data_IF_655919386451
#
_entry.id   IF_655919386451
#
_cell.length_a   1.000
_cell.length_b   1.000
_cell.length_c   1.000
_cell.angle_alpha   90.00
_cell.angle_beta   90.00
_cell.angle_gamma   90.00
#
_symmetry.space_group_name_H-M   'P 1'
#
loop_
_entity.id
_entity.type
_entity.pdbx_description
1 polymer ?
#
# COMPACT_ATOMS: atom_id res chain seq x y z
N UNK A 1 22.92 9.83 -12.45
CA UNK A 1 21.58 10.47 -12.01
C UNK A 1 21.71 11.14 -10.92
N UNK A 2 20.84 12.50 -10.65
CA UNK A 2 20.97 13.25 -9.68
C UNK A 2 19.52 12.86 -8.90
N UNK A 3 19.04 12.92 -7.51
CA UNK A 3 17.86 12.15 -7.32
C UNK A 3 17.17 13.83 -7.07
N UNK A 4 15.61 13.68 -7.81
CA UNK A 4 15.15 14.97 -7.70
C UNK A 4 14.48 14.96 -6.02
N UNK A 5 13.90 15.86 -5.92
CA UNK A 5 13.20 16.51 -4.55
C UNK A 5 11.67 16.57 -5.00
N UNK A 6 10.44 15.13 -4.20
CA UNK A 6 9.39 15.86 -4.94
C UNK A 6 8.81 16.15 -3.12
N UNK A 7 8.63 17.66 -3.32
CA UNK A 7 7.89 18.41 -2.24
C UNK A 7 6.41 18.73 -2.17
N UNK A 8 5.44 18.19 -1.71
CA UNK A 8 4.21 18.31 -1.83
C UNK A 8 4.05 20.17 -1.50
N UNK A 9 3.15 20.68 -1.54
CA UNK A 9 2.17 21.65 -1.01
C UNK A 9 1.28 22.07 0.11
N UNK A 10 2.11 22.30 1.31
CA UNK A 10 1.68 22.38 2.72
C UNK A 10 0.66 23.59 2.80
N UNK A 11 -0.14 24.19 2.08
CA UNK A 11 -1.11 25.25 2.01
C UNK A 11 -2.17 24.88 2.78
N UNK A 12 -2.45 25.28 3.96
CA UNK A 12 -3.30 24.95 5.04
C UNK A 12 -3.49 23.39 5.75
N UNK A 13 -1.82 22.73 5.75
CA UNK A 13 -1.62 21.80 6.24
C UNK A 13 -1.78 21.48 7.45
N UNK A 14 -2.81 20.93 8.20
CA UNK A 14 -3.29 20.65 9.75
C UNK A 14 -1.86 20.22 10.60
N UNK A 15 -1.28 18.93 10.07
CA UNK A 15 -0.49 18.27 11.20
C UNK A 15 0.87 19.41 11.55
N UNK A 16 1.24 19.35 12.73
CA UNK A 16 2.30 19.99 13.39
C UNK A 16 3.40 19.02 13.71
N UNK A 17 4.53 19.94 13.69
CA UNK A 17 5.73 18.42 14.22
C UNK A 17 5.83 18.05 15.68
N UNK A 18 4.80 18.46 16.64
CA UNK A 18 4.63 17.90 17.51
C UNK A 18 3.46 17.93 18.05
N UNK A 19 2.61 16.67 19.00
CA UNK A 19 1.62 16.31 19.07
C UNK A 19 1.62 17.03 20.65
N UNK A 20 -0.35 17.32 21.32
CA UNK A 20 -0.18 17.58 22.41
C UNK A 20 -0.03 16.82 23.75
N UNK A 21 0.51 16.55 24.89
CA UNK A 21 0.43 15.83 26.07
C UNK A 21 -0.97 15.79 26.58
N UNK A 22 -2.11 16.08 25.99
CA UNK A 22 -3.12 15.73 26.17
C UNK A 22 -3.57 14.79 25.23
N UNK A 23 -3.43 14.15 24.30
CA UNK A 23 -3.57 13.25 23.30
C UNK A 23 -3.72 12.14 24.26
N UNK A 24 -4.78 11.17 24.04
CA UNK A 24 -4.62 9.47 24.53
C UNK A 24 -3.39 9.09 24.46
N UNK A 25 -3.33 7.89 25.12
CA UNK A 25 -1.59 6.99 25.23
C UNK A 25 -2.57 5.96 24.22
N UNK A 26 -1.95 5.58 23.02
CA UNK A 26 -2.20 4.40 21.83
C UNK A 26 -1.00 3.87 21.73
N UNK A 27 -1.56 2.53 22.14
CA UNK A 27 -0.67 1.15 21.93
C UNK A 27 -1.21 0.84 20.30
N UNK A 28 0.32 0.58 19.63
CA UNK A 28 0.31 0.90 18.32
C UNK A 28 0.91 -1.12 18.32
N UNK A 29 -0.01 -1.94 17.74
CA UNK A 29 0.38 -3.49 17.20
C UNK A 29 1.36 -3.41 15.87
N UNK A 30 1.75 -4.02 15.59
CA UNK A 30 2.36 -4.49 14.60
C UNK A 30 1.31 -4.50 13.34
N UNK A 31 1.91 -3.90 12.14
CA UNK A 31 1.05 -4.04 11.31
C UNK A 31 0.99 -5.04 9.91
N UNK A 32 0.15 -5.87 10.13
CA UNK A 32 0.24 -7.14 9.11
C UNK A 32 -0.33 -7.04 7.74
N UNK A 33 0.19 -7.94 7.13
CA UNK A 33 -0.32 -8.38 5.59
C UNK A 33 -1.80 -8.78 5.53
N UNK A 34 -2.40 -9.31 6.56
CA UNK A 34 -3.66 -9.17 6.94
C UNK A 34 -4.99 -8.62 7.25
N UNK A 35 -3.64 -7.16 7.78
CA UNK A 35 -4.72 -6.00 8.25
C UNK A 35 -4.53 -5.22 7.10
N UNK A 36 -3.88 -5.11 6.10
CA UNK A 36 -3.68 -4.57 4.73
C UNK A 36 -5.21 -5.09 3.88
N UNK A 37 -4.64 -6.63 3.75
CA UNK A 37 -5.82 -7.41 3.12
C UNK A 37 -7.22 -6.92 3.61
N UNK A 38 -7.79 -7.17 5.19
CA UNK A 38 -8.86 -6.75 5.58
C UNK A 38 -9.25 -5.35 5.50
N UNK A 39 -8.32 -4.24 5.36
CA UNK A 39 -8.57 -2.92 5.02
C UNK A 39 -8.90 -2.36 3.45
N UNK A 40 -8.28 -3.51 2.86
CA UNK A 40 -8.41 -2.94 1.40
C UNK A 40 -9.48 -3.92 0.36
N UNK A 41 -9.56 -4.91 0.90
CA UNK A 41 -10.26 -6.03 -0.04
C UNK A 41 -11.19 -6.74 0.69
N UNK A 42 -10.89 -7.33 1.99
CA UNK A 42 -12.31 -8.36 2.44
C UNK A 42 -13.86 -7.90 2.39
N UNK A 43 -13.69 -6.35 2.38
CA UNK A 43 -15.39 -5.80 1.76
C UNK A 43 -15.79 -6.59 1.19
N UNK A 44 -14.95 -6.10 -0.43
CA UNK A 44 -15.45 -6.31 -1.85
C UNK A 44 -15.68 -7.73 -2.00
N UNK A 45 -14.62 -8.28 -1.42
CA UNK A 45 -14.78 -9.99 -1.98
C UNK A 45 -15.75 -10.49 -1.08
N UNK A 46 -15.90 -10.07 -0.11
CA UNK A 46 -17.36 -10.50 0.51
C UNK A 46 -18.38 -9.97 -0.09
N UNK A 47 -18.55 -8.50 -0.78
CA UNK A 47 -19.81 -8.45 -1.08
C UNK A 47 -19.84 -9.32 -2.87
N UNK A 48 -19.38 -9.24 -3.30
CA UNK A 48 -19.07 -9.95 -4.53
C UNK A 48 -19.46 -11.42 -4.42
N UNK A 49 -18.88 -12.22 -3.56
CA UNK A 49 -19.44 -13.55 -2.98
C UNK A 49 -20.63 -13.50 -2.49
N UNK A 50 -21.63 -12.64 -2.06
CA UNK A 50 -22.97 -12.37 -1.46
C UNK A 50 -23.99 -12.19 -2.66
N UNK A 51 -22.74 -11.55 -4.01
CA UNK A 51 -23.91 -11.21 -4.95
C UNK A 51 -23.90 -12.07 -6.19
N UNK A 52 -22.94 -13.60 -6.09
CA UNK A 52 -22.56 -13.90 -6.91
C UNK A 52 -21.48 -13.54 -8.16
N UNK A 53 -20.75 -12.67 -8.49
CA UNK A 53 -19.88 -11.90 -8.85
C UNK A 53 -18.51 -12.61 -9.27
N UNK A 54 -18.62 -13.59 -8.89
CA UNK A 54 -17.04 -14.58 -8.87
C UNK A 54 -17.63 -15.35 -9.82
N UNK A 55 -16.18 -15.67 -10.98
CA UNK A 55 -16.83 -16.80 -11.77
C UNK A 55 -16.24 -18.29 -10.99
N UNK A 56 -16.32 -19.47 -12.34
CA UNK A 56 -16.34 -20.80 -11.48
C UNK A 56 -14.57 -20.81 -10.66
N UNK A 57 -13.46 -19.96 -11.21
CA UNK A 57 -12.37 -20.33 -10.61
C UNK A 57 -12.05 -18.98 -9.65
N UNK A 58 -13.29 -18.31 -8.93
CA UNK A 58 -12.92 -17.49 -7.90
C UNK A 58 -12.85 -15.96 -8.09
N UNK A 59 -12.21 -15.52 -9.35
CA UNK A 59 -12.13 -14.50 -9.48
C UNK A 59 -13.28 -13.25 -9.63
N UNK A 60 -12.80 -12.11 -9.20
CA UNK A 60 -13.85 -11.45 -9.42
C UNK A 60 -14.29 -10.94 -10.48
N UNK A 61 -15.99 -10.39 -11.12
CA UNK A 61 -16.14 -10.44 -12.44
C UNK A 61 -16.12 -9.20 -12.83
N UNK A 62 -15.92 -8.18 -11.54
CA UNK A 62 -15.53 -6.95 -11.88
C UNK A 62 -14.78 -6.28 -10.90
N UNK A 63 -13.15 -6.68 -11.61
CA UNK A 63 -11.62 -5.84 -10.39
C UNK A 63 -11.55 -4.79 -9.99
N UNK A 64 -11.54 -4.49 -8.96
CA UNK A 64 -10.52 -3.38 -8.53
C UNK A 64 -9.29 -2.63 -9.00
N UNK A 65 -9.19 -1.31 -8.60
CA UNK A 65 -7.58 -1.25 -9.40
C UNK A 65 -6.40 -2.08 -9.22
N UNK A 66 -6.87 -2.30 -7.60
CA UNK A 66 -5.97 -3.13 -6.88
C UNK A 66 -5.91 -4.45 -7.46
N UNK A 67 -6.88 -4.78 -7.77
CA UNK A 67 -6.97 -6.19 -8.18
C UNK A 67 -6.32 -6.66 -9.39
N UNK A 68 -6.72 -5.77 -10.13
CA UNK A 68 -6.23 -5.57 -11.49
C UNK A 68 -4.83 -5.44 -12.19
N UNK A 69 -3.96 -5.36 -10.78
CA UNK A 69 -2.72 -5.35 -11.36
C UNK A 69 -1.99 -6.29 -11.35
N UNK A 70 -1.14 -6.36 -12.35
CA UNK A 70 -0.08 -7.48 -12.58
C UNK A 70 0.64 -7.62 -11.83
N UNK A 71 1.60 -9.16 -11.56
CA UNK A 71 2.59 -9.03 -10.68
C UNK A 71 3.60 -8.32 -10.62
N UNK A 72 4.08 -8.00 -11.32
CA UNK A 72 5.01 -7.25 -12.09
C UNK A 72 4.68 -6.05 -11.55
N UNK A 73 3.44 -4.95 -11.92
CA UNK A 73 3.26 -3.49 -11.44
C UNK A 73 2.87 -3.51 -10.17
N UNK A 74 2.36 -4.41 -9.65
CA UNK A 74 2.61 -4.43 -8.00
C UNK A 74 3.43 -4.47 -7.14
N UNK A 75 4.47 -5.60 -7.88
CA UNK A 75 6.08 -5.34 -7.74
C UNK A 75 6.84 -4.18 -8.00
N UNK A 76 6.41 -3.29 -9.25
CA UNK A 76 7.31 -2.06 -9.27
C UNK A 76 6.80 -0.93 -7.95
N UNK A 77 5.28 -1.41 -7.98
CA UNK A 77 4.42 -0.25 -6.84
C UNK A 77 5.38 -0.46 -5.21
N UNK A 78 5.74 -1.55 -5.16
CA UNK A 78 6.06 -1.87 -3.80
C UNK A 78 7.20 -1.76 -3.50
N UNK A 79 8.29 -1.47 -4.26
CA UNK A 79 9.34 -1.05 -4.68
C UNK A 79 9.90 0.35 -4.53
N UNK A 80 8.19 1.18 -5.08
CA UNK A 80 8.55 2.86 -5.15
C UNK A 80 9.38 3.45 -4.11
N UNK A 81 9.75 4.28 -3.66
CA UNK A 81 10.64 5.35 -2.74
C UNK A 81 9.08 5.93 -1.90
N UNK A 82 8.99 5.49 -0.66
CA UNK A 82 8.33 6.16 0.83
C UNK A 82 7.27 4.67 0.59
N UNK A 83 7.40 3.62 -0.14
CA UNK A 83 7.01 2.06 0.02
C UNK A 83 7.07 1.52 1.39
N UNK A 84 6.99 0.08 1.64
CA UNK A 84 7.29 -0.40 2.38
C UNK A 84 8.29 -1.42 2.53
N UNK A 85 8.56 -2.15 0.71
CA UNK A 85 9.11 -3.01 0.80
C UNK A 85 10.33 -1.96 -0.09
N UNK A 86 10.31 -0.64 0.04
CA UNK A 86 11.73 0.47 -0.74
C UNK A 86 12.84 -0.34 -0.03
N UNK A 87 14.08 -1.28 -0.66
CA UNK A 87 15.27 -1.16 -0.18
C UNK A 87 16.61 0.05 -1.44
N UNK A 88 16.73 0.34 -0.57
CA UNK A 88 18.12 0.67 -1.39
C UNK A 88 18.56 -0.32 -2.27
N UNK A 89 18.85 -0.45 -3.82
CA UNK A 89 19.18 -1.41 -3.87
C UNK A 89 20.75 -1.66 -3.60
N UNK A 90 20.92 -2.79 -3.46
CA UNK A 90 22.46 -3.46 -3.50
C UNK A 90 22.52 -3.40 -5.21
N UNK A 91 23.62 -2.05 -5.77
CA UNK A 91 23.90 -2.66 -6.95
C UNK A 91 24.77 -4.06 -6.85
N UNK A 92 23.93 -5.02 -7.62
CA UNK A 92 24.74 -6.10 -7.90
C UNK A 92 26.16 -5.76 -8.88
N UNK A 93 27.00 -5.19 -8.50
CA UNK A 93 28.66 -5.27 -9.03
C UNK A 93 28.52 -7.07 -10.10
N UNK A 94 28.01 -6.87 -11.01
CA UNK A 94 28.14 -7.55 -12.23
C UNK A 94 29.51 -7.51 -12.25
N UNK A 95 30.60 -8.85 -11.90
CA UNK A 95 31.88 -8.58 -12.49
C UNK A 95 32.24 -9.31 -13.48
N UNK A 96 32.93 -8.12 -14.12
CA UNK A 96 33.56 -8.48 -15.71
C UNK A 96 34.63 -7.67 -15.76
#
# INVERSE_FOLDING_TARGET
MIPELIVPDLTNFKLKPYVSYKAPDVVQSEFTAQDLFDAVYSKKISEDFKQGKLDQDGNPLEPSREESLTPQEAFVQARKTGSDLFAESEVKKDST
#
